data_IF_258125678063
#
_entry.id   IF_258125678063
#
_cell.length_a   1.000
_cell.length_b   1.000
_cell.length_c   1.000
_cell.angle_alpha   90.00
_cell.angle_beta   90.00
_cell.angle_gamma   90.00
#
_symmetry.space_group_name_H-M   'P 1'
#
loop_
_entity.id
_entity.type
_entity.pdbx_description
1 polymer ?
#
# COMPACT_ATOMS: atom_id res chain seq x y z
N UNK A 1 -2.70 -4.40 -13.93
CA UNK A 1 -1.29 -4.19 -13.61
C UNK A 1 -1.13 -2.71 -12.69
N UNK A 2 -0.70 -3.48 -11.54
CA UNK A 2 -0.62 -2.06 -10.42
C UNK A 2 0.81 -1.85 -10.31
N UNK A 3 1.17 -1.14 -9.14
CA UNK A 3 2.65 -1.30 -9.22
C UNK A 3 3.58 0.15 -9.93
N UNK A 4 4.11 -0.20 -10.11
CA UNK A 4 5.44 0.97 -11.29
C UNK A 4 4.57 1.59 -11.76
N UNK A 5 3.89 0.71 -12.97
CA UNK A 5 3.03 1.52 -13.88
C UNK A 5 1.58 2.24 -13.81
N UNK A 6 1.44 2.02 -12.56
CA UNK A 6 0.07 2.74 -12.03
C UNK A 6 0.65 3.84 -10.94
N UNK A 7 1.39 3.76 -10.32
CA UNK A 7 2.57 4.88 -9.66
C UNK A 7 3.37 6.04 -10.49
N UNK A 8 3.69 5.68 -12.07
CA UNK A 8 4.28 6.72 -12.98
C UNK A 8 3.03 7.17 -13.26
N UNK A 9 1.89 6.85 -13.56
CA UNK A 9 0.89 7.39 -14.37
C UNK A 9 -0.23 7.15 -13.51
N UNK A 10 -0.36 7.75 -12.19
CA UNK A 10 -1.09 7.47 -11.07
C UNK A 10 -2.12 8.29 -11.24
N UNK A 11 -2.32 9.72 -11.78
CA UNK A 11 -3.12 10.29 -11.94
C UNK A 11 -4.18 10.07 -13.20
N UNK A 12 -3.80 9.29 -14.12
CA UNK A 12 -4.07 8.84 -15.32
C UNK A 12 -4.82 8.03 -14.70
N UNK A 13 -4.28 7.10 -14.62
CA UNK A 13 -4.77 5.30 -14.28
C UNK A 13 -6.15 5.57 -13.15
N UNK A 14 -5.75 6.55 -12.22
CA UNK A 14 -6.81 6.94 -11.22
C UNK A 14 -7.86 7.20 -11.96
N UNK A 15 -7.93 8.05 -12.96
CA UNK A 15 -8.81 9.04 -13.51
C UNK A 15 -9.82 7.61 -14.16
N UNK A 16 -8.80 6.76 -15.04
CA UNK A 16 -9.18 6.12 -15.88
C UNK A 16 -10.27 4.70 -14.95
N UNK A 17 -9.66 4.43 -13.90
CA UNK A 17 -10.84 3.16 -13.32
C UNK A 17 -11.45 3.88 -12.90
N UNK A 18 -12.94 3.13 -13.21
CA UNK A 18 -14.22 3.32 -13.24
C UNK A 18 -14.47 2.98 -11.55
N UNK A 19 -14.95 4.19 -10.97
CA UNK A 19 -15.30 3.79 -8.88
C UNK A 19 -13.82 3.28 -8.04
N UNK A 20 -12.62 4.08 -8.25
CA UNK A 20 -11.64 3.82 -7.59
C UNK A 20 -12.69 4.25 -5.87
N UNK A 21 -11.91 3.38 -5.34
CA UNK A 21 -12.01 3.74 -3.75
C UNK A 21 -10.98 4.49 -3.41
N UNK A 22 -11.65 5.31 -1.86
CA UNK A 22 -10.73 6.19 -1.19
C UNK A 22 -9.47 5.24 -0.89
N UNK A 23 -9.56 4.48 -0.10
CA UNK A 23 -8.10 3.57 -0.15
C UNK A 23 -7.28 3.69 -0.97
N UNK A 24 -7.74 2.98 -1.87
CA UNK A 24 -7.19 2.53 -3.63
C UNK A 24 -6.42 3.85 -3.90
N UNK A 25 -7.16 4.94 -3.98
CA UNK A 25 -6.42 6.29 -4.47
C UNK A 25 -5.63 6.80 -3.49
N UNK A 26 -5.82 6.62 -2.16
CA UNK A 26 -4.67 7.05 -1.08
C UNK A 26 -3.60 6.21 -1.16
N UNK A 27 -3.71 4.65 -1.59
CA UNK A 27 -2.84 3.89 -1.25
C UNK A 27 -2.04 4.29 -2.62
N UNK A 28 -2.33 4.19 -3.63
CA UNK A 28 -1.33 4.69 -5.03
C UNK A 28 -0.46 6.03 -5.01
N UNK A 29 -1.43 6.96 -4.55
CA UNK A 29 -0.48 8.39 -3.90
C UNK A 29 0.72 8.00 -3.01
N UNK A 30 0.60 7.71 -2.04
CA UNK A 30 1.67 7.23 -0.49
C UNK A 30 2.08 6.28 -1.43
N UNK A 31 2.25 5.10 -2.52
CA UNK A 31 3.61 4.45 -3.14
C UNK A 31 4.21 5.59 -3.74
N UNK A 32 3.46 6.80 -4.66
CA UNK A 32 4.78 7.52 -5.35
C UNK A 32 5.26 8.53 -4.37
N UNK A 33 4.84 8.66 -3.13
CA UNK A 33 5.55 9.04 -2.14
C UNK A 33 7.02 8.27 -1.44
N UNK A 34 6.65 7.04 -1.52
CA UNK A 34 8.07 5.81 -0.93
C UNK A 34 8.90 5.78 -1.92
N UNK A 35 8.24 6.04 -3.54
CA UNK A 35 9.08 5.83 -4.56
C UNK A 35 9.86 7.04 -4.96
N UNK A 36 9.56 8.01 -4.39
CA UNK A 36 10.42 9.08 -4.52
C UNK A 36 11.43 9.32 -3.37
N UNK A 37 11.23 9.34 -2.41
CA UNK A 37 12.09 8.46 -1.18
C UNK A 37 13.21 7.88 -1.35
N UNK A 38 12.87 6.89 -2.31
CA UNK A 38 13.73 5.93 -2.00
C UNK A 38 13.60 4.56 -0.73
N UNK A 39 12.65 4.67 -0.75
CA UNK A 39 11.99 3.54 0.03
C UNK A 39 11.57 2.26 -0.30
N UNK A 40 11.60 2.12 -1.54
CA UNK A 40 11.45 1.09 -2.14
C UNK A 40 12.66 0.59 -2.92
N UNK A 41 13.02 -0.62 -2.72
CA UNK A 41 13.99 -1.28 -3.52
C UNK A 41 13.66 -3.02 -4.10
N UNK A 42 14.40 -3.32 -4.42
CA UNK A 42 13.73 -4.62 -5.77
C UNK A 42 14.08 -5.81 -4.60
N UNK A 43 14.20 -5.69 -2.88
CA UNK A 43 14.14 -7.01 -1.83
C UNK A 43 12.49 -7.15 -1.59
N UNK A 44 12.32 -8.43 -1.14
CA UNK A 44 10.85 -8.92 -1.04
C UNK A 44 10.34 -8.05 0.60
N UNK A 45 11.43 -7.74 1.11
CA UNK A 45 11.97 -7.33 2.49
C UNK A 45 11.49 -5.77 2.43
N UNK A 46 12.08 -5.18 1.46
CA UNK A 46 11.77 -3.80 1.73
C UNK A 46 10.17 -3.13 0.66
N UNK A 47 9.47 -4.35 0.06
CA UNK A 47 7.95 -4.34 -0.98
C UNK A 47 7.61 -4.69 0.46
N UNK A 48 7.91 -5.54 1.22
CA UNK A 48 6.60 -5.94 2.31
C UNK A 48 6.45 -5.09 3.31
N UNK A 49 7.68 -4.71 3.70
CA UNK A 49 7.73 -2.71 4.75
C UNK A 49 6.89 -1.39 4.41
N UNK A 50 7.39 -1.72 2.70
CA UNK A 50 6.08 -0.33 2.22
C UNK A 50 4.71 -0.42 2.34
N UNK A 51 4.76 -1.75 2.06
CA UNK A 51 2.55 -2.37 2.04
C UNK A 51 2.79 -2.15 3.70
N UNK A 52 3.23 -2.07 4.55
CA UNK A 52 2.94 -2.23 5.78
C UNK A 52 2.85 -0.76 6.09
N UNK A 53 3.74 0.13 5.76
CA UNK A 53 3.66 1.22 5.93
C UNK A 53 2.69 2.11 5.56
N UNK A 54 2.27 1.35 3.93
CA UNK A 54 1.35 2.53 3.31
C UNK A 54 -0.19 1.69 4.14
N UNK A 55 -0.26 0.43 4.87
CA UNK A 55 -1.91 0.40 4.95
C UNK A 55 -1.69 1.32 6.66
N UNK A 56 -0.84 1.14 7.21
CA UNK A 56 -0.90 2.21 8.25
C UNK A 56 -1.24 3.53 8.26
N UNK A 57 -0.56 4.16 7.48
CA UNK A 57 -0.68 5.61 6.39
C UNK A 57 -2.64 5.33 6.28
N UNK A 58 -3.04 5.11 5.67
CA UNK A 58 -4.50 4.51 5.49
C UNK A 58 -5.20 4.95 6.78
N UNK A 59 -5.14 3.89 7.44
CA UNK A 59 -5.38 3.93 9.01
C UNK A 59 -5.48 5.20 9.72
N UNK A 60 -4.19 5.28 9.21
CA UNK A 60 -4.28 6.91 10.19
C UNK A 60 -4.64 7.81 9.89
N UNK A 61 -5.05 7.90 8.60
CA UNK A 61 -6.08 8.96 7.67
C UNK A 61 -7.70 8.72 7.25
N UNK A 62 -7.97 7.77 7.99
CA UNK A 62 -9.42 7.17 7.94
C UNK A 62 -10.02 8.03 8.13
N UNK A 63 -9.89 9.08 9.18
CA UNK A 63 -11.34 9.98 9.45
C UNK A 63 -11.57 11.34 8.63
N UNK A 64 -10.21 11.59 8.48
CA UNK A 64 -9.76 12.64 7.51
C UNK A 64 -10.72 12.63 6.17
N UNK A 65 -10.35 11.75 5.49
CA UNK A 65 -11.18 10.88 4.59
C UNK A 65 -11.94 10.81 4.43
N UNK A 66 -13.01 10.38 5.55
CA UNK A 66 -14.43 9.85 5.31
C UNK A 66 -14.28 8.25 4.84
N UNK A 67 -13.20 7.47 5.51
CA UNK A 67 -13.37 5.94 5.31
C UNK A 67 -13.96 5.05 4.89
N UNK A 68 -15.21 4.57 3.92
CA UNK A 68 -16.09 3.48 4.72
C UNK A 68 -15.65 2.52 5.39
N UNK A 69 -16.35 2.18 6.21
CA UNK A 69 -16.20 0.72 7.08
C UNK A 69 -15.79 -0.12 7.04
N UNK A 70 -16.15 -0.58 5.41
CA UNK A 70 -15.29 -1.85 4.66
C UNK A 70 -14.30 -1.80 4.12
N UNK A 71 -13.63 -0.51 3.88
CA UNK A 71 -12.85 -0.11 3.44
C UNK A 71 -11.61 -0.48 4.34
N UNK A 72 -11.86 -0.13 5.61
CA UNK A 72 -11.30 0.27 6.66
C UNK A 72 -10.97 -1.42 6.84
N UNK A 73 -12.05 -2.35 7.01
CA UNK A 73 -11.88 -3.56 7.41
C UNK A 73 -10.80 -4.26 6.40
N UNK A 74 -10.87 -3.41 5.17
CA UNK A 74 -10.41 -4.63 4.39
C UNK A 74 -8.56 -3.93 4.46
N UNK A 75 -8.61 -2.53 4.64
CA UNK A 75 -7.14 -2.43 5.06
C UNK A 75 -6.10 -3.27 6.06
N UNK A 76 -7.04 -3.21 7.18
CA UNK A 76 -6.78 -3.80 8.42
C UNK A 76 -6.28 -5.73 8.06
N UNK A 77 -7.03 -5.92 7.60
CA UNK A 77 -6.83 -7.12 6.43
C UNK A 77 -5.75 -7.59 5.93
N UNK A 78 -5.38 -6.57 5.14
CA UNK A 78 -4.02 -6.38 4.16
C UNK A 78 -2.70 -6.32 4.90
N UNK A 79 -2.98 -5.08 6.18
CA UNK A 79 -1.93 -4.94 7.17
C UNK A 79 -1.43 -6.30 7.74
N UNK A 80 -2.53 -6.65 7.93
CA UNK A 80 -1.89 -8.02 8.45
C UNK A 80 -1.62 -9.16 7.67
N UNK A 81 -1.89 -9.35 6.43
CA UNK A 81 -1.40 -10.25 5.42
C UNK A 81 -0.10 -9.69 5.25
N UNK A 82 0.41 -8.33 5.11
CA UNK A 82 1.60 -7.96 4.57
C UNK A 82 2.44 -8.37 6.03
N UNK A 83 2.47 -8.00 7.03
CA UNK A 83 3.25 -8.44 7.93
C UNK A 83 3.26 -10.23 8.58
N UNK A 84 2.62 -10.64 7.75
CA UNK A 84 2.86 -12.30 8.36
C UNK A 84 3.55 -12.27 6.97
N UNK A 85 3.75 -11.84 5.93
CA UNK A 85 4.76 -11.81 4.99
C UNK A 85 5.83 -11.47 5.24
N UNK A 86 5.89 -10.56 5.45
CA UNK A 86 7.64 -9.68 6.50
C UNK A 86 8.52 -11.21 7.36
N UNK A 87 7.28 -11.88 8.04
CA UNK A 87 7.60 -12.41 9.24
C UNK A 87 8.31 -13.52 8.55
N UNK A 88 7.41 -14.19 7.66
CA UNK A 88 8.07 -15.45 7.28
C UNK A 88 9.19 -15.63 6.56
N UNK A 89 9.26 -13.97 5.47
CA UNK A 89 10.57 -13.75 4.62
C UNK A 89 11.59 -13.83 5.77
N UNK A 90 11.41 -13.28 6.83
CA UNK A 90 12.43 -12.85 7.92
C UNK A 90 12.95 -14.30 8.42
N UNK A 91 12.44 -15.06 8.49
CA UNK A 91 12.71 -16.66 8.72
C UNK A 91 13.24 -17.64 8.01
N UNK A 92 12.82 -16.88 6.57
CA UNK A 92 13.63 -17.64 5.34
C UNK A 92 15.34 -17.45 5.24
N UNK A 93 15.24 -15.64 5.61
CA UNK A 93 16.61 -15.66 5.70
C UNK A 93 17.80 -16.16 7.42
N UNK A 94 17.43 -16.99 8.36
CA UNK A 94 17.66 -17.27 9.00
C UNK A 94 18.02 -18.89 9.09
N UNK A 95 17.35 -19.32 8.34
CA UNK A 95 17.61 -20.38 7.66
C UNK A 95 18.66 -21.15 7.16
#
# INVERSE_FOLDING_TARGET
MRGVNAVALSKDLIALKNRPTISEILEELYHVEQFKDGKIDVTNISRYKAEIEAQNYLLSVKKLYNMPEEEILETRTNLQYWKEKLENERKKNYL
#
